data_IF_377657788698
#
_entry.id   IF_377657788698
#
_cell.length_a   1.000
_cell.length_b   1.000
_cell.length_c   1.000
_cell.angle_alpha   90.00
_cell.angle_beta   90.00
_cell.angle_gamma   90.00
#
_symmetry.space_group_name_H-M   'P 1'
#
loop_
_entity.id
_entity.type
_entity.pdbx_description
1 polymer ?
#
# COMPACT_ATOMS: atom_id res chain seq x y z
N UNK A 1 29.04 8.55 42.85
CA UNK A 1 28.76 9.51 42.47
C UNK A 1 29.07 9.84 40.73
N UNK A 2 28.34 9.44 39.48
CA UNK A 2 28.89 9.48 38.18
C UNK A 2 27.50 10.28 37.63
N UNK A 3 27.84 10.94 36.97
CA UNK A 3 27.25 12.21 36.20
C UNK A 3 26.19 11.78 35.29
N UNK A 4 24.58 12.21 35.23
CA UNK A 4 24.36 12.48 34.72
C UNK A 4 24.74 13.08 32.82
N UNK A 5 23.87 12.28 31.53
CA UNK A 5 23.67 12.85 30.42
C UNK A 5 21.94 12.88 30.34
N UNK A 6 22.10 13.97 29.80
CA UNK A 6 20.03 14.15 29.50
C UNK A 6 20.47 14.81 28.02
N UNK A 7 20.62 13.77 27.30
CA UNK A 7 19.83 14.37 25.62
C UNK A 7 19.00 14.67 25.38
N UNK A 8 19.13 16.19 25.57
CA UNK A 8 18.04 16.87 24.59
C UNK A 8 18.09 17.08 23.11
N UNK A 9 16.90 16.47 22.26
CA UNK A 9 17.08 17.68 20.84
C UNK A 9 15.15 17.12 20.46
N UNK A 10 14.47 17.89 21.25
CA UNK A 10 13.60 17.83 20.28
C UNK A 10 13.23 19.20 19.53
N UNK A 11 13.81 18.96 18.34
CA UNK A 11 13.68 19.88 17.75
C UNK A 11 12.57 20.30 17.42
N UNK A 12 12.04 21.60 17.58
CA UNK A 12 10.61 22.66 17.11
C UNK A 12 11.17 23.55 15.90
N UNK A 13 10.01 24.02 15.78
CA UNK A 13 10.04 25.38 14.16
C UNK A 13 10.18 24.69 13.27
N UNK A 14 9.34 24.70 12.30
CA UNK A 14 8.69 25.63 11.88
C UNK A 14 7.14 24.75 11.05
N UNK A 15 6.73 26.00 10.47
CA UNK A 15 4.91 25.70 10.24
C UNK A 15 4.95 25.69 8.65
N UNK A 16 3.88 24.76 8.53
CA UNK A 16 3.13 25.05 7.04
C UNK A 16 2.59 26.22 6.46
N UNK A 17 3.81 26.45 5.39
CA UNK A 17 3.36 27.60 4.47
C UNK A 17 2.60 27.36 3.21
N UNK A 18 1.96 27.81 3.10
CA UNK A 18 0.46 27.53 1.98
C UNK A 18 0.95 28.43 0.72
N UNK A 19 -0.25 27.96 -0.40
CA UNK A 19 0.05 29.19 -1.80
C UNK A 19 0.66 28.04 -2.82
N UNK A 20 -0.05 27.47 -4.01
CA UNK A 20 -0.53 28.61 -5.04
C UNK A 20 -1.28 27.97 -5.63
N UNK A 21 -2.82 28.74 -6.29
CA UNK A 21 -3.39 28.10 -6.84
C UNK A 21 -2.83 28.82 -8.56
N UNK A 22 -3.67 28.13 -9.52
CA UNK A 22 -3.87 28.36 -11.08
C UNK A 22 -5.19 27.85 -11.13
N UNK A 23 -5.89 28.80 -11.29
CA UNK A 23 -7.44 28.49 -12.11
C UNK A 23 -7.30 28.59 -13.74
N UNK A 24 -7.42 27.65 -14.51
CA UNK A 24 -7.62 27.82 -16.20
C UNK A 24 -9.01 27.93 -16.42
N UNK A 25 -9.71 28.98 -16.64
CA UNK A 25 -11.10 28.95 -17.01
C UNK A 25 -10.75 29.80 -18.45
N UNK A 26 -11.19 29.11 -19.47
CA UNK A 26 -11.66 30.24 -20.75
C UNK A 26 -11.85 28.59 -21.88
N UNK A 27 -13.04 29.17 -22.44
CA UNK A 27 -13.51 28.64 -24.10
C UNK A 27 -14.19 27.69 -24.11
N UNK A 28 -15.77 28.18 -23.93
CA UNK A 28 -16.56 26.91 -25.03
C UNK A 28 -16.11 27.15 -26.63
N UNK A 29 -16.44 25.47 -27.13
CA UNK A 29 -17.09 25.31 -28.29
C UNK A 29 -17.73 24.55 -28.49
N UNK A 30 -18.99 24.48 -29.36
CA UNK A 30 -19.77 24.16 -29.51
C UNK A 30 -19.44 23.00 -30.72
N UNK A 31 -20.29 22.10 -31.11
CA UNK A 31 -19.89 21.23 -32.36
C UNK A 31 -19.25 19.61 -31.94
N UNK A 32 -20.20 18.59 -31.75
CA UNK A 32 -20.11 17.31 -32.59
C UNK A 32 -19.13 16.30 -31.58
N UNK A 33 -19.27 15.44 -30.63
CA UNK A 33 -18.63 14.60 -30.25
C UNK A 33 -19.48 13.40 -30.47
N UNK A 34 -18.65 12.43 -31.60
CA UNK A 34 -19.48 11.12 -32.06
C UNK A 34 -17.75 10.23 -31.24
N UNK A 35 -18.09 9.44 -31.33
CA UNK A 35 -18.93 8.18 -30.65
C UNK A 35 -17.79 7.53 -28.96
N UNK A 36 -18.15 6.92 -28.16
CA UNK A 36 -17.49 6.70 -26.83
C UNK A 36 -16.20 5.49 -27.45
N UNK A 37 -15.30 6.78 -27.35
CA UNK A 37 -13.83 5.92 -27.12
C UNK A 37 -14.37 5.21 -25.57
N UNK A 38 -13.65 3.81 -25.80
CA UNK A 38 -13.26 2.92 -24.99
C UNK A 38 -13.00 3.59 -23.41
N UNK A 39 -13.31 3.72 -22.27
CA UNK A 39 -13.16 4.37 -21.50
C UNK A 39 -12.04 3.24 -20.62
N UNK A 40 -10.91 3.86 -21.05
CA UNK A 40 -9.72 3.51 -20.07
C UNK A 40 -9.97 3.47 -19.18
N UNK A 41 -10.61 3.32 -18.15
CA UNK A 41 -10.62 3.66 -16.28
C UNK A 41 -9.71 3.27 -16.17
N UNK A 42 -8.65 4.24 -16.12
CA UNK A 42 -7.27 4.96 -15.40
C UNK A 42 -7.60 4.03 -13.70
N UNK A 43 -7.35 2.48 -14.17
CA UNK A 43 -6.57 2.25 -12.90
C UNK A 43 -4.84 2.67 -12.49
N UNK A 44 -4.25 3.39 -13.17
CA UNK A 44 -3.50 4.30 -12.75
C UNK A 44 -3.09 3.83 -10.85
N UNK A 45 -3.31 2.88 -10.72
CA UNK A 45 -2.63 2.23 -9.05
C UNK A 45 -1.39 3.38 -9.27
N UNK A 46 -1.31 4.56 -8.64
CA UNK A 46 -0.26 5.55 -8.21
C UNK A 46 0.76 4.38 -7.21
N UNK A 47 1.61 3.64 -8.17
CA UNK A 47 2.73 2.42 -7.52
C UNK A 47 3.35 3.80 -7.12
N UNK A 48 2.98 4.09 -5.41
CA UNK A 48 4.08 5.05 -4.66
C UNK A 48 5.52 4.22 -4.56
N UNK A 49 6.39 4.49 -5.48
CA UNK A 49 7.49 3.71 -5.45
C UNK A 49 8.49 3.80 -3.73
N UNK A 50 7.79 3.73 -3.20
CA UNK A 50 8.47 3.39 -1.69
C UNK A 50 9.06 2.26 -1.76
N UNK A 51 10.66 2.47 -1.19
CA UNK A 51 11.65 1.09 -1.23
C UNK A 51 10.85 0.13 -0.63
N UNK A 52 10.90 -1.33 -1.83
CA UNK A 52 10.02 -2.36 -1.44
C UNK A 52 10.91 -3.29 -0.58
N UNK A 53 9.85 -2.80 0.41
CA UNK A 53 10.16 -3.44 2.16
C UNK A 53 9.80 -5.35 1.02
N UNK A 54 10.98 -5.99 1.90
CA UNK A 54 11.29 -7.39 1.71
C UNK A 54 10.60 -8.03 2.84
N UNK A 55 9.92 -9.43 2.87
CA UNK A 55 9.07 -10.30 4.01
C UNK A 55 8.98 -11.68 3.39
N UNK A 56 9.30 -12.20 4.80
CA UNK A 56 9.42 -13.85 4.92
C UNK A 56 7.85 -14.41 5.15
N UNK A 57 7.40 -14.98 3.88
CA UNK A 57 6.21 -15.93 4.34
C UNK A 57 6.33 -17.21 5.09
N UNK A 58 6.36 -16.82 6.23
CA UNK A 58 6.36 -18.20 7.18
C UNK A 58 5.34 -18.67 8.29
N UNK A 59 4.32 -19.11 7.37
CA UNK A 59 3.11 -19.58 8.56
C UNK A 59 2.45 -20.86 8.44
N UNK A 60 2.08 -21.51 9.37
CA UNK A 60 2.26 -22.78 10.14
C UNK A 60 0.42 -22.79 10.68
N UNK A 61 -0.31 -23.38 9.68
CA UNK A 61 -1.29 -23.45 10.00
C UNK A 61 -2.25 -21.93 10.57
N UNK A 62 -2.00 -21.18 9.89
CA UNK A 62 -2.21 -19.91 10.47
C UNK A 62 -3.72 -19.61 9.34
N UNK A 63 -4.39 -18.60 10.30
CA UNK A 63 -5.67 -18.01 9.76
C UNK A 63 -5.59 -17.03 8.90
N UNK A 64 -6.59 -16.80 7.46
CA UNK A 64 -5.88 -15.74 6.58
C UNK A 64 -6.17 -14.48 7.33
N UNK A 65 -6.87 -13.91 8.11
CA UNK A 65 -7.03 -12.48 9.03
C UNK A 65 -5.49 -12.57 9.43
N UNK A 66 -5.12 -13.55 10.25
CA UNK A 66 -3.41 -13.18 10.97
C UNK A 66 -2.80 -12.92 9.65
N UNK A 67 -2.19 -13.96 8.78
CA UNK A 67 -1.56 -13.84 7.45
C UNK A 67 -1.34 -12.43 7.03
N UNK A 68 -2.99 -12.06 6.32
CA UNK A 68 -3.52 -10.57 5.57
C UNK A 68 -2.78 -9.32 6.30
N UNK A 69 -3.29 -9.83 7.51
CA UNK A 69 -2.73 -8.37 8.43
C UNK A 69 -1.44 -8.23 8.70
N UNK A 70 -0.62 -9.43 9.02
CA UNK A 70 1.11 -9.42 9.19
C UNK A 70 1.94 -9.01 7.66
N UNK A 71 1.06 -9.24 6.40
CA UNK A 71 1.63 -8.89 5.31
C UNK A 71 1.03 -7.37 5.31
N UNK A 72 0.32 -6.71 5.57
CA UNK A 72 0.30 -5.67 5.69
C UNK A 72 0.84 -4.46 6.87
N UNK A 73 0.88 -5.17 7.59
CA UNK A 73 2.16 -4.48 8.46
C UNK A 73 3.50 -4.65 7.79
N UNK A 74 3.85 -5.50 7.50
CA UNK A 74 5.10 -6.08 6.87
C UNK A 74 5.36 -5.18 6.26
N UNK A 75 4.68 -5.01 5.07
CA UNK A 75 4.63 -3.82 3.81
C UNK A 75 4.42 -2.80 4.24
N UNK A 76 3.46 -2.08 5.09
CA UNK A 76 3.52 -0.90 5.17
C UNK A 76 2.16 -0.47 4.35
N UNK A 77 1.23 -1.35 3.91
CA UNK A 77 0.06 -1.26 3.82
C UNK A 77 -1.12 -1.17 4.25
N UNK A 78 -2.14 -0.79 3.60
CA UNK A 78 -3.70 -1.18 4.19
C UNK A 78 -4.03 -2.13 3.91
N UNK A 79 -4.93 -2.61 5.22
CA UNK A 79 -5.58 -3.94 4.57
C UNK A 79 -7.15 -3.33 4.75
N UNK A 80 -7.80 -3.51 3.27
CA UNK A 80 -9.08 -3.47 2.97
C UNK A 80 -9.54 -4.84 2.43
N UNK A 81 -10.18 -5.82 3.36
CA UNK A 81 -11.06 -6.65 2.99
C UNK A 81 -12.89 -7.01 3.23
N UNK A 82 -13.39 -7.17 2.50
CA UNK A 82 -15.17 -7.23 2.60
C UNK A 82 -15.35 -8.78 3.80
N UNK A 83 -14.61 -9.76 3.15
CA UNK A 83 -15.29 -11.16 3.62
C UNK A 83 -13.91 -12.01 4.19
N UNK A 84 -13.65 -12.84 4.75
CA UNK A 84 -12.68 -13.48 5.15
C UNK A 84 -12.48 -14.44 4.69
N UNK A 85 -11.78 -14.78 3.68
CA UNK A 85 -11.36 -16.06 3.10
C UNK A 85 -11.29 -17.29 4.40
N UNK A 86 -12.21 -18.57 3.79
CA UNK A 86 -12.27 -19.57 4.31
C UNK A 86 -10.60 -20.86 4.74
N UNK A 87 -10.43 -21.61 5.59
CA UNK A 87 -9.33 -22.26 5.64
C UNK A 87 -8.19 -21.82 6.19
N UNK A 88 -6.85 -22.21 5.81
CA UNK A 88 -5.60 -22.01 6.79
C UNK A 88 -4.34 -22.10 6.31
N UNK A 89 -3.40 -21.02 6.05
CA UNK A 89 -2.34 -21.11 4.99
C UNK A 89 -1.48 -22.19 6.07
N UNK A 90 -0.72 -22.81 4.95
CA UNK A 90 0.83 -23.39 5.59
C UNK A 90 1.41 -23.26 4.76
N UNK A 91 2.55 -22.72 5.02
CA UNK A 91 3.52 -21.91 4.14
C UNK A 91 4.52 -21.76 4.81
N UNK A 92 5.75 -22.44 4.07
CA UNK A 92 7.31 -22.17 5.24
C UNK A 92 8.07 -21.49 4.29
N UNK A 93 8.61 -20.47 3.47
CA UNK A 93 8.77 -20.41 2.33
C UNK A 93 10.76 -19.51 3.14
N UNK A 94 11.31 -19.93 2.29
CA UNK A 94 12.67 -19.94 2.85
C UNK A 94 13.29 -18.19 2.56
N UNK A 95 12.59 -18.00 1.33
CA UNK A 95 13.14 -16.56 0.41
C UNK A 95 12.22 -15.66 0.86
N UNK A 96 12.71 -14.28 0.72
CA UNK A 96 11.71 -12.68 0.90
C UNK A 96 11.51 -12.66 0.11
N UNK A 97 10.23 -12.01 -0.22
CA UNK A 97 9.16 -11.69 -1.30
C UNK A 97 9.25 -10.22 -0.81
N UNK A 98 9.00 -9.42 -2.07
CA UNK A 98 8.54 -7.75 -2.57
C UNK A 98 6.76 -8.20 -1.88
N UNK A 99 6.22 -6.72 -1.65
CA UNK A 99 4.80 -6.43 -1.30
C UNK A 99 4.07 -7.48 -2.59
N UNK A 100 4.48 -6.65 -3.60
CA UNK A 100 3.58 -7.61 -5.08
C UNK A 100 3.94 -9.13 -5.15
N UNK A 101 4.86 -9.91 -5.13
CA UNK A 101 5.20 -11.15 -5.14
C UNK A 101 4.23 -11.97 -3.69
N UNK A 102 4.50 -11.14 -2.73
CA UNK A 102 3.58 -12.20 -1.41
C UNK A 102 2.03 -12.43 -1.92
N UNK A 103 1.54 -10.99 -2.06
CA UNK A 103 0.17 -10.84 -2.66
C UNK A 103 -0.41 -11.68 -3.79
N UNK A 104 0.62 -11.85 -4.94
CA UNK A 104 0.53 -12.70 -6.13
C UNK A 104 0.53 -14.45 -5.81
N UNK A 105 1.48 -14.44 -4.55
CA UNK A 105 1.42 -15.88 -3.85
C UNK A 105 -0.37 -16.02 -3.01
N UNK A 106 -0.46 -14.88 -2.40
CA UNK A 106 -1.28 -15.33 -1.52
C UNK A 106 -2.89 -15.32 -2.51
N UNK A 107 -3.23 -14.55 -3.38
CA UNK A 107 -3.89 -14.65 -4.11
C UNK A 107 -3.66 -16.28 -4.94
N UNK A 108 -3.24 -16.78 -5.45
CA UNK A 108 -2.87 -17.90 -6.01
C UNK A 108 -3.31 -19.26 -4.32
N UNK A 109 -3.43 -19.11 -3.78
CA UNK A 109 -3.95 -20.00 -2.67
C UNK A 109 -5.21 -19.53 -2.14
N UNK A 110 -5.60 -18.71 -2.51
CA UNK A 110 -7.19 -18.11 -2.67
C UNK A 110 -7.54 -18.45 -3.76
N UNK A 111 -7.29 -19.39 -4.88
CA UNK A 111 -7.77 -19.58 -5.93
C UNK A 111 -8.39 -21.10 -5.60
N UNK A 112 -9.33 -21.52 -5.98
CA UNK A 112 -9.73 -23.27 -5.61
C UNK A 112 -9.14 -23.92 -7.43
#
# INVERSE_FOLDING_TARGET
>A
MRKNRKFRAKLGISPIRVVVALGVLLGGNAWGQTPIENTASGVASSEQDSPEKTMYLKFFNADWPTVLNKVAEETGSTLVMHEIPPGRLNRRDKEPYTRHEAVQILNRSLEP
#
